data_IF_942127141130
#
_entry.id   IF_942127141130
#
_cell.length_a   1.000
_cell.length_b   1.000
_cell.length_c   1.000
_cell.angle_alpha   90.00
_cell.angle_beta   90.00
_cell.angle_gamma   90.00
#
_symmetry.space_group_name_H-M   'P 1'
#
loop_
_entity.id
_entity.type
_entity.pdbx_description
1 polymer ?
#
# COMPACT_ATOMS: atom_id res chain seq x y z
N UNK A 1 -15.89 -28.76 -0.44
CA UNK A 1 -17.07 -28.19 0.72
C UNK A 1 -15.36 -27.68 1.82
N UNK A 2 -15.58 -26.41 1.96
CA UNK A 2 -14.60 -26.15 2.99
C UNK A 2 -15.63 -26.42 4.06
N UNK A 3 -14.96 -26.94 5.17
CA UNK A 3 -15.95 -27.19 6.44
C UNK A 3 -16.35 -25.59 6.64
N UNK A 4 -17.75 -25.93 7.38
CA UNK A 4 -18.23 -24.69 8.04
C UNK A 4 -17.63 -24.16 9.21
N UNK A 5 -16.24 -23.29 9.22
CA UNK A 5 -15.44 -22.93 9.93
C UNK A 5 -15.71 -21.18 9.88
N UNK A 6 -16.57 -20.35 10.31
CA UNK A 6 -16.18 -18.84 9.76
C UNK A 6 -14.96 -18.16 10.10
N UNK A 7 -14.41 -17.80 9.23
CA UNK A 7 -12.96 -17.26 8.95
C UNK A 7 -13.12 -15.55 8.76
N UNK A 8 -12.26 -14.92 8.83
CA UNK A 8 -12.38 -13.57 8.79
C UNK A 8 -10.90 -13.50 7.54
N UNK A 9 -11.51 -12.20 6.28
CA UNK A 9 -10.65 -12.09 5.35
C UNK A 9 -9.77 -10.56 5.62
N UNK A 10 -8.73 -10.33 6.00
CA UNK A 10 -8.28 -8.87 5.67
C UNK A 10 -7.87 -8.71 4.53
N UNK A 11 -8.63 -7.62 3.53
CA UNK A 11 -8.09 -7.45 2.19
C UNK A 11 -7.16 -6.06 2.03
N UNK A 12 -6.33 -5.74 3.29
CA UNK A 12 -5.27 -4.68 3.10
C UNK A 12 -4.92 -5.09 3.91
N UNK A 13 -3.77 -5.07 4.17
CA UNK A 13 -2.61 -5.14 5.25
C UNK A 13 -1.12 -5.11 4.74
N UNK A 14 0.07 -4.95 5.64
CA UNK A 14 1.05 -4.97 5.72
C UNK A 14 1.94 -5.40 6.92
N UNK A 15 2.08 -6.67 7.05
CA UNK A 15 2.65 -7.79 7.45
C UNK A 15 3.90 -7.76 6.50
N UNK A 16 4.49 -7.82 6.05
CA UNK A 16 5.75 -7.63 5.21
C UNK A 16 6.26 -6.37 5.23
N UNK A 17 5.63 -5.55 4.80
CA UNK A 17 6.40 -3.94 5.07
C UNK A 17 6.62 -3.75 6.55
N UNK A 18 5.81 -4.26 7.77
CA UNK A 18 6.95 -3.82 8.83
C UNK A 18 7.49 -4.89 9.14
N UNK A 19 7.63 -6.20 9.35
CA UNK A 19 8.50 -7.15 9.52
C UNK A 19 9.74 -7.00 8.67
N UNK A 20 9.76 -6.62 7.50
CA UNK A 20 10.91 -6.60 6.18
C UNK A 20 11.83 -5.21 6.68
N UNK A 21 10.98 -3.74 7.87
CA UNK A 21 11.59 -2.87 7.77
C UNK A 21 12.03 -2.60 9.40
N UNK A 22 11.44 -3.47 10.44
CA UNK A 22 11.29 -3.06 11.52
C UNK A 22 13.13 -3.57 12.68
N UNK A 23 13.42 -2.83 13.25
CA UNK A 23 14.28 -4.02 14.43
C UNK A 23 14.41 -5.13 14.56
N UNK A 24 15.03 -5.91 14.22
CA UNK A 24 15.04 -7.27 15.14
C UNK A 24 15.20 -7.17 17.13
N UNK A 25 14.14 -7.31 18.05
CA UNK A 25 14.73 -7.10 19.30
C UNK A 25 14.91 -8.64 19.91
N UNK A 26 14.53 -9.86 19.02
CA UNK A 26 15.01 -11.24 19.16
C UNK A 26 14.57 -12.02 18.78
N UNK A 27 15.50 -12.71 18.58
CA UNK A 27 15.76 -13.87 17.34
C UNK A 27 15.88 -13.75 15.53
N UNK A 28 14.92 -14.23 14.83
CA UNK A 28 15.02 -13.77 13.37
C UNK A 28 14.52 -13.03 12.95
N UNK A 29 14.13 -12.10 11.97
CA UNK A 29 13.45 -11.25 11.11
C UNK A 29 12.30 -12.08 10.61
N UNK A 30 10.78 -12.27 11.17
CA UNK A 30 9.89 -13.05 10.49
C UNK A 30 8.46 -12.40 10.65
N UNK A 31 7.48 -13.34 9.91
CA UNK A 31 5.97 -12.30 9.48
C UNK A 31 5.59 -12.59 10.92
N UNK A 32 5.60 -13.66 12.27
CA UNK A 32 4.78 -13.99 12.59
C UNK A 32 4.58 -13.01 14.24
N UNK A 33 5.92 -12.47 14.56
CA UNK A 33 5.73 -12.11 15.55
C UNK A 33 5.28 -10.89 15.45
N UNK A 34 5.20 -9.78 16.51
CA UNK A 34 4.90 -8.39 16.54
C UNK A 34 6.25 -7.57 16.63
N UNK A 35 6.31 -6.46 16.17
CA UNK A 35 7.33 -5.77 15.83
C UNK A 35 7.13 -4.41 16.76
N UNK A 36 8.66 -4.06 16.81
CA UNK A 36 8.32 -2.51 17.83
C UNK A 36 9.18 -1.84 17.51
N UNK A 37 8.67 -0.45 17.33
CA UNK A 37 9.62 0.91 17.05
C UNK A 37 11.11 1.09 17.87
N UNK A 38 11.61 1.51 17.44
CA UNK A 38 12.95 1.79 18.93
C UNK A 38 12.59 2.83 19.60
N UNK A 39 12.66 3.22 20.60
CA UNK A 39 12.61 3.96 21.77
C UNK A 39 13.65 4.74 22.19
N UNK A 40 13.76 5.52 21.66
CA UNK A 40 15.22 6.25 21.84
C UNK A 40 14.47 7.40 23.13
N UNK A 41 15.19 8.01 24.38
CA UNK A 41 15.36 8.48 25.13
C UNK A 41 15.69 9.78 25.19
N UNK A 42 16.04 10.49 24.07
CA UNK A 42 16.95 11.52 23.78
C UNK A 42 15.39 12.89 23.61
N UNK A 43 15.54 14.05 24.07
CA UNK A 43 14.30 15.12 23.87
C UNK A 43 14.10 15.00 22.57
N UNK A 44 14.76 15.10 22.03
CA UNK A 44 13.75 14.96 20.31
C UNK A 44 13.22 13.87 20.06
N UNK A 45 13.51 12.98 20.33
CA UNK A 45 12.11 11.62 20.33
C UNK A 45 11.60 11.66 21.13
N UNK A 46 11.53 11.84 22.29
CA UNK A 46 10.60 11.72 23.10
C UNK A 46 9.47 13.40 22.56
N UNK A 47 9.97 14.47 21.61
CA UNK A 47 9.00 14.89 21.36
C UNK A 47 8.38 14.47 19.90
N UNK A 48 9.44 13.81 19.52
CA UNK A 48 8.37 13.03 18.34
C UNK A 48 7.77 12.03 18.39
N UNK A 49 7.73 11.45 19.32
CA UNK A 49 6.31 10.34 19.87
C UNK A 49 5.28 10.81 20.65
N UNK A 50 5.94 12.13 21.42
CA UNK A 50 4.17 12.98 21.69
C UNK A 50 3.67 13.91 20.35
N UNK A 51 4.51 13.85 19.55
CA UNK A 51 4.07 14.41 18.18
C UNK A 51 3.20 13.50 17.43
N UNK A 52 3.32 12.42 17.05
CA UNK A 52 3.43 11.06 16.48
C UNK A 52 2.44 10.12 17.25
N UNK A 53 1.72 10.72 18.16
CA UNK A 53 0.83 9.36 19.50
C UNK A 53 0.26 8.60 18.48
N UNK A 54 -0.91 9.51 17.55
CA UNK A 54 -1.93 8.81 16.94
C UNK A 54 -1.44 7.60 16.43
N UNK A 55 0.05 7.54 15.62
CA UNK A 55 0.86 6.64 14.71
C UNK A 55 1.22 5.48 15.92
N UNK A 56 0.46 3.88 16.05
CA UNK A 56 1.22 3.09 16.53
C UNK A 56 2.69 2.76 16.30
N UNK A 57 3.09 2.31 17.31
CA UNK A 57 4.62 1.98 17.66
C UNK A 57 4.87 0.82 17.39
N UNK A 58 4.27 -0.19 17.36
CA UNK A 58 4.36 -1.24 17.32
C UNK A 58 2.93 -2.35 16.20
N UNK A 59 3.72 -3.55 15.03
CA UNK A 59 3.01 -4.17 14.37
C UNK A 59 1.68 -3.72 14.83
N UNK A 60 0.73 -3.76 13.72
CA UNK A 60 -1.03 -3.40 14.02
C UNK A 60 -1.54 -4.68 13.32
N UNK A 61 -0.27 -5.50 12.33
CA UNK A 61 -0.30 -6.73 12.07
C UNK A 61 0.58 -7.66 11.93
N UNK A 62 0.29 -9.32 11.99
CA UNK A 62 1.12 -10.22 12.06
C UNK A 62 0.72 -11.37 12.09
N UNK A 63 1.10 -12.32 11.68
CA UNK A 63 0.54 -13.71 11.24
C UNK A 63 0.44 -14.70 12.79
N UNK A 64 0.81 -14.05 13.79
CA UNK A 64 0.35 -14.88 15.07
C UNK A 64 -1.09 -14.03 15.79
N UNK A 65 -0.83 -12.87 15.72
CA UNK A 65 -2.54 -12.43 15.95
C UNK A 65 -3.03 -12.19 14.97
N UNK A 66 -2.78 -12.60 13.58
CA UNK A 66 -3.93 -13.01 12.32
C UNK A 66 -4.86 -14.61 13.38
N UNK A 67 -3.50 -15.34 13.34
CA UNK A 67 -3.99 -16.98 13.84
C UNK A 67 -4.85 -16.99 14.80
N UNK A 68 -4.33 -16.09 15.86
CA UNK A 68 -5.45 -15.75 16.93
C UNK A 68 -6.66 -15.36 16.90
N UNK A 69 -7.07 -14.16 15.71
CA UNK A 69 -8.07 -13.97 15.60
C UNK A 69 -9.11 -14.61 14.24
N UNK A 70 -8.25 -15.83 13.78
CA UNK A 70 -9.44 -16.21 13.37
C UNK A 70 -9.21 -15.94 11.73
N UNK A 71 -8.37 -15.18 11.24
CA UNK A 71 -8.16 -14.62 10.30
C UNK A 71 -7.63 -15.08 9.50
N UNK A 72 -8.32 -15.95 8.45
CA UNK A 72 -7.00 -17.17 7.45
C UNK A 72 -6.22 -16.56 6.07
N UNK A 73 -7.27 -15.89 5.85
CA UNK A 73 -6.99 -15.55 4.25
C UNK A 73 -6.24 -13.69 4.47
N UNK A 74 -5.15 -13.29 4.07
CA UNK A 74 -4.66 -11.87 4.19
C UNK A 74 -4.28 -11.64 3.09
N UNK A 75 -4.82 -9.94 2.57
CA UNK A 75 -3.87 -9.31 1.22
C UNK A 75 -2.43 -8.67 2.15
N UNK A 76 -1.68 -9.08 1.85
CA UNK A 76 -0.49 -8.59 2.34
C UNK A 76 0.15 -7.54 1.18
N UNK A 77 -0.09 -6.57 1.59
CA UNK A 77 0.24 -5.32 0.46
C UNK A 77 1.98 -4.94 0.40
N UNK A 78 2.43 -5.06 -0.30
CA UNK A 78 4.27 -4.89 -0.10
C UNK A 78 3.88 -3.90 -0.88
N UNK A 79 5.01 -2.71 -0.11
CA UNK A 79 5.17 -1.44 -0.30
C UNK A 79 6.55 -0.70 -0.18
N UNK A 80 7.27 -0.34 -1.18
CA UNK A 80 8.61 -0.08 -1.18
C UNK A 80 8.42 1.58 -0.53
N UNK A 81 9.12 1.70 0.47
CA UNK A 81 9.24 2.88 0.74
C UNK A 81 9.47 4.13 0.48
N UNK A 82 8.57 4.81 -0.15
CA UNK A 82 8.31 6.46 -0.72
C UNK A 82 9.65 6.96 -0.34
N UNK A 83 10.33 7.36 -0.78
CA UNK A 83 11.86 8.61 -0.84
C UNK A 83 10.77 9.73 -0.09
N UNK A 84 9.49 10.74 -0.29
CA UNK A 84 9.33 10.97 0.35
C UNK A 84 9.36 11.33 1.62
N UNK A 85 9.13 9.68 2.46
CA UNK A 85 9.48 9.67 3.85
C UNK A 85 10.19 9.84 4.16
N UNK A 86 11.20 9.69 3.45
CA UNK A 86 13.25 9.73 4.34
C UNK A 86 13.85 11.23 3.52
N UNK A 87 12.48 12.31 3.57
CA UNK A 87 12.58 13.42 3.39
C UNK A 87 11.80 14.36 4.47
N UNK A 88 12.35 14.90 5.95
CA UNK A 88 11.62 15.12 6.71
C UNK A 88 11.37 16.99 6.71
N UNK A 89 10.92 17.56 6.11
CA UNK A 89 11.12 19.27 6.04
C UNK A 89 11.49 20.23 6.99
N UNK A 90 11.30 19.61 8.15
CA UNK A 90 10.87 20.59 9.42
C UNK A 90 12.37 20.11 10.43
N UNK A 91 13.14 19.44 10.25
CA UNK A 91 14.35 18.74 10.59
C UNK A 91 14.95 20.04 10.34
N UNK A 92 15.66 20.80 11.09
CA UNK A 92 16.78 21.63 10.56
C UNK A 92 18.16 20.63 10.92
N UNK A 93 18.32 19.77 10.08
CA UNK A 93 19.53 18.66 9.93
C UNK A 93 20.88 19.16 10.27
N UNK A 94 20.91 20.55 9.53
CA UNK A 94 22.13 20.85 9.57
C UNK A 94 22.29 21.60 11.17
N UNK A 95 21.24 21.92 12.29
CA UNK A 95 21.59 22.34 13.19
C UNK A 95 21.31 20.59 14.54
N UNK A 96 20.69 20.01 13.85
CA UNK A 96 20.45 18.48 14.52
C UNK A 96 21.35 17.65 14.44
N UNK A 97 21.97 17.78 13.22
CA UNK A 97 22.91 16.68 12.72
C UNK A 97 22.57 15.36 12.62
N UNK A 98 23.07 14.43 11.97
CA UNK A 98 22.35 13.41 11.00
C UNK A 98 21.82 12.29 11.90
N UNK A 99 22.69 11.92 13.10
CA UNK A 99 22.18 10.81 13.80
C UNK A 99 20.93 10.74 14.61
N UNK A 100 20.95 12.31 15.23
CA UNK A 100 19.35 12.91 16.08
C UNK A 100 18.04 12.77 15.10
N UNK A 101 19.05 13.14 13.67
CA UNK A 101 17.81 13.23 13.01
C UNK A 101 17.23 11.40 12.29
N UNK A 102 18.39 10.98 12.55
CA UNK A 102 17.80 9.46 12.21
C UNK A 102 17.20 8.59 12.98
N UNK A 103 17.33 8.97 14.84
CA UNK A 103 16.76 8.76 15.95
C UNK A 103 14.94 8.89 15.87
N UNK A 104 15.00 10.56 15.28
CA UNK A 104 13.28 11.16 14.89
C UNK A 104 12.56 10.58 14.05
N UNK A 105 13.22 9.60 12.60
CA UNK A 105 13.04 8.88 11.63
C UNK A 105 12.55 7.75 11.91
N UNK A 106 13.27 6.91 12.94
CA UNK A 106 12.90 5.75 13.51
C UNK A 106 11.78 5.13 14.35
N UNK A 107 12.02 6.55 15.09
CA UNK A 107 10.96 6.66 16.04
C UNK A 107 9.69 6.97 15.86
N UNK A 108 9.92 7.74 14.37
CA UNK A 108 7.96 7.65 13.70
C UNK A 108 7.80 6.72 12.88
N UNK A 109 8.88 6.17 12.02
CA UNK A 109 8.04 5.29 11.04
C UNK A 109 8.62 3.69 11.71
N UNK A 110 9.12 3.29 12.57
CA UNK A 110 9.84 2.15 12.82
C UNK A 110 10.83 1.42 11.74
N UNK A 111 11.29 2.12 11.02
CA UNK A 111 12.17 1.74 10.01
C UNK A 111 13.69 1.30 10.97
N UNK A 112 14.52 0.72 10.88
CA UNK A 112 15.79 0.20 11.25
C UNK A 112 16.86 0.73 10.55
N UNK A 113 17.88 1.30 11.77
CA UNK A 113 19.06 2.08 11.37
C UNK A 113 19.56 1.18 9.90
N UNK A 114 19.90 0.56 9.46
CA UNK A 114 20.29 -0.57 8.29
C UNK A 114 19.70 -0.19 7.73
N UNK A 115 18.07 -0.71 7.36
CA UNK A 115 17.66 -0.66 6.55
C UNK A 115 17.40 1.27 6.49
N UNK A 116 16.86 1.83 6.73
CA UNK A 116 17.11 3.56 6.61
C UNK A 116 18.05 3.84 5.83
N UNK A 117 18.99 3.30 6.20
CA UNK A 117 20.91 3.55 5.52
C UNK A 117 20.46 2.85 4.03
N UNK A 118 20.43 1.85 4.21
CA UNK A 118 19.78 1.24 2.80
C UNK A 118 18.55 1.66 1.76
N UNK A 119 17.51 2.13 2.34
CA UNK A 119 16.40 3.46 1.74
C UNK A 119 17.17 4.93 1.41
N UNK A 120 18.09 5.24 2.14
CA UNK A 120 18.67 6.45 1.29
C UNK A 120 19.49 6.30 0.06
N UNK A 121 20.63 4.96 0.68
CA UNK A 121 21.73 5.11 -0.75
C UNK A 121 20.47 4.25 -1.75
N UNK A 122 19.77 3.73 -1.67
CA UNK A 122 19.12 3.29 -3.01
C UNK A 122 18.61 4.19 -3.89
N UNK A 123 18.00 3.92 -4.89
CA UNK A 123 17.49 5.21 -5.99
C UNK A 123 17.09 3.93 -6.92
N UNK A 124 16.28 2.90 -6.47
CA UNK A 124 15.30 2.16 -6.81
C UNK A 124 14.51 1.07 -6.31
N UNK A 125 13.23 1.48 -6.16
CA UNK A 125 12.22 0.50 -5.98
C UNK A 125 11.58 -0.64 -6.23
N UNK A 126 12.10 -1.31 -7.36
CA UNK A 126 11.72 -2.46 -7.53
C UNK A 126 12.41 -3.12 -6.84
N UNK A 127 14.13 -2.90 -6.80
CA UNK A 127 14.90 -3.83 -6.18
C UNK A 127 14.30 -3.95 -4.65
N UNK A 128 13.55 -2.99 -3.97
CA UNK A 128 13.19 -3.21 -2.67
C UNK A 128 11.81 -3.85 -2.80
N UNK A 129 11.11 -4.19 -3.89
CA UNK A 129 9.93 -4.80 -4.10
C UNK A 129 10.06 -6.27 -4.40
N UNK A 130 11.16 -6.43 -5.03
CA UNK A 130 11.89 -7.83 -5.24
C UNK A 130 12.21 -8.18 -3.50
N UNK A 131 12.75 -7.39 -3.00
CA UNK A 131 13.34 -7.93 -1.68
C UNK A 131 12.15 -8.26 -0.86
N UNK A 132 11.14 -7.48 -0.68
CA UNK A 132 9.75 -7.78 0.24
C UNK A 132 9.26 -9.11 -0.34
N UNK A 133 8.82 -9.52 -1.75
CA UNK A 133 8.73 -10.28 -2.43
C UNK A 133 9.63 -11.60 -1.68
N UNK A 134 10.54 -11.50 -2.02
CA UNK A 134 11.33 -12.69 -1.59
C UNK A 134 11.29 -12.54 -0.29
N UNK A 135 11.60 -12.05 0.30
CA UNK A 135 11.36 -12.15 1.51
C UNK A 135 9.96 -12.73 2.87
N UNK A 136 8.96 -12.96 1.74
CA UNK A 136 7.66 -13.04 1.97
C UNK A 136 7.73 -14.54 1.61
N UNK A 137 7.94 -14.72 0.09
CA UNK A 137 8.16 -15.78 -0.34
C UNK A 137 9.11 -17.15 0.32
N UNK A 138 10.02 -16.74 0.79
CA UNK A 138 11.42 -17.57 1.25
C UNK A 138 10.56 -17.75 2.81
N UNK A 139 10.15 -16.99 3.18
CA UNK A 139 9.55 -17.41 4.89
C UNK A 139 8.29 -18.70 5.21
N UNK A 140 7.86 -18.24 3.60
CA UNK A 140 6.72 -19.38 3.68
C UNK A 140 6.93 -21.07 4.44
N UNK A 141 5.95 -21.43 4.90
CA UNK A 141 5.77 -22.67 6.19
C UNK A 141 5.61 -22.29 7.49
N UNK A 142 6.08 -23.45 8.53
CA UNK A 142 5.51 -23.43 9.41
C UNK A 142 6.03 -22.03 10.53
N UNK A 143 4.92 -21.53 11.62
CA UNK A 143 4.87 -20.92 12.36
C UNK A 143 6.71 -21.41 13.73
N UNK A 144 7.18 -20.05 14.10
CA UNK A 144 8.47 -20.77 15.16
C UNK A 144 7.98 -22.03 15.95
N UNK A 145 6.68 -22.14 16.44
CA UNK A 145 5.91 -23.14 17.41
C UNK A 145 5.28 -24.21 16.62
N UNK A 146 5.13 -24.14 15.81
CA UNK A 146 4.47 -25.56 14.61
C UNK A 146 3.36 -25.45 14.92
N UNK A 147 2.34 -24.50 15.39
CA UNK A 147 1.21 -24.93 15.15
C UNK A 147 0.46 -24.40 14.47
N UNK A 148 1.03 -23.26 13.31
CA UNK A 148 0.20 -23.01 12.11
C UNK A 148 1.21 -22.50 11.09
N UNK A 149 0.39 -22.21 10.06
CA UNK A 149 1.39 -22.10 8.67
C UNK A 149 0.87 -20.94 7.64
N UNK A 150 1.45 -20.44 6.92
CA UNK A 150 0.71 -19.34 6.03
C UNK A 150 1.41 -20.40 4.61
N UNK A 151 0.87 -20.08 3.34
CA UNK A 151 1.31 -20.25 2.14
C UNK A 151 0.78 -18.44 0.91
N UNK A 152 1.53 -18.33 0.51
CA UNK A 152 1.41 -17.79 -0.64
C UNK A 152 0.58 -18.39 -1.72
N UNK A 153 -0.87 -17.88 -2.15
CA UNK A 153 -1.64 -18.29 -2.90
C UNK A 153 -1.79 -17.28 -4.50
N UNK A 154 -1.55 -18.29 -5.64
CA UNK A 154 -1.28 -17.46 -6.44
C UNK A 154 -2.77 -17.26 -7.56
N UNK A 155 -4.10 -18.47 -6.72
CA UNK A 155 -4.91 -18.08 -7.73
C UNK A 155 -6.26 -18.66 -6.59
N UNK A 156 -7.33 -18.65 -7.54
CA UNK A 156 -8.75 -18.91 -6.40
C UNK A 156 -8.47 -20.73 -5.91
N UNK A 157 -8.08 -21.22 -6.55
CA UNK A 157 -7.57 -23.11 -6.46
C UNK A 157 -7.02 -23.06 -5.35
N UNK A 158 -5.72 -22.57 -5.33
CA UNK A 158 -4.54 -22.45 -4.47
C UNK A 158 -5.14 -22.10 -3.16
N UNK A 159 -6.10 -20.95 -2.76
CA UNK A 159 -6.69 -20.29 -1.88
C UNK A 159 -7.59 -21.90 -1.38
N UNK A 160 -8.61 -22.09 -2.40
CA UNK A 160 -9.34 -22.80 -2.07
C UNK A 160 -8.50 -24.50 -0.76
N UNK A 161 -7.69 -24.84 -1.97
CA UNK A 161 -7.24 -26.07 -1.31
C UNK A 161 -6.58 -25.83 -0.09
N UNK A 162 -5.74 -25.01 0.20
CA UNK A 162 -5.28 -24.54 1.80
C UNK A 162 -5.99 -24.08 2.84
N UNK A 163 -7.40 -23.73 2.27
CA UNK A 163 -8.46 -23.48 3.57
C UNK A 163 -8.90 -24.87 3.46
N UNK A 164 -8.83 -25.81 2.64
CA UNK A 164 -9.82 -26.67 3.08
C UNK A 164 -8.87 -28.20 3.75
N UNK A 165 -7.60 -28.07 3.20
CA UNK A 165 -6.55 -28.99 3.66
C UNK A 165 -5.79 -28.56 5.23
N UNK A 166 -5.46 -27.76 5.25
CA UNK A 166 -4.92 -26.91 6.38
C UNK A 166 -5.50 -25.83 7.20
N UNK A 167 -6.96 -26.49 8.34
CA UNK A 167 -7.33 -25.43 9.37
C UNK A 167 -6.36 -23.91 9.76
N UNK A 168 -5.11 -24.61 10.07
CA UNK A 168 -4.57 -23.39 10.69
C UNK A 168 -3.41 -23.16 9.90
N UNK A 169 -3.69 -22.80 9.08
CA UNK A 169 -2.98 -22.31 7.13
C UNK A 169 -3.48 -20.94 7.38
N UNK A 170 -2.67 -19.76 6.91
CA UNK A 170 -3.06 -18.80 6.66
C UNK A 170 -2.74 -18.82 4.96
N UNK A 171 -3.64 -17.75 3.90
CA UNK A 171 -3.66 -18.06 2.64
C UNK A 171 -3.53 -16.35 2.71
N UNK A 172 -2.30 -16.17 2.14
CA UNK A 172 -1.55 -14.63 1.57
C UNK A 172 -1.59 -14.65 0.25
N UNK A 173 -2.73 -13.47 -0.11
CA UNK A 173 -2.54 -12.91 -1.55
C UNK A 173 -1.63 -11.76 -1.46
N UNK A 174 -1.04 -11.68 -2.50
CA UNK A 174 0.15 -10.68 -2.86
C UNK A 174 -0.46 -9.46 -3.22
N UNK A 175 -0.55 -8.23 -2.75
CA UNK A 175 -0.83 -6.95 -3.31
C UNK A 175 0.23 -5.80 -2.99
N UNK A 176 0.38 -5.18 -3.86
CA UNK A 176 1.24 -3.84 -4.17
C UNK A 176 0.56 -2.61 -3.42
N UNK A 177 1.12 -1.71 -2.29
CA UNK A 177 0.52 -0.21 -2.68
C UNK A 177 1.45 0.48 -2.99
N UNK A 178 1.05 1.36 -4.25
CA UNK A 178 1.90 2.15 -4.83
C UNK A 178 2.42 1.87 -6.02
N UNK A 179 2.31 1.86 -7.43
CA UNK A 179 2.94 1.71 -8.26
C UNK A 179 3.71 2.71 -8.78
N UNK A 180 4.63 3.35 -7.74
CA UNK A 180 5.72 3.64 -7.48
C UNK A 180 7.20 2.40 -6.98
N UNK A 181 6.29 1.28 -6.76
CA UNK A 181 7.05 0.15 -6.65
C UNK A 181 7.93 -0.35 -8.06
N UNK A 182 7.29 -0.23 -9.48
CA UNK A 182 8.18 -0.25 -10.67
C UNK A 182 8.57 0.69 -10.80
N UNK A 183 9.50 1.72 -10.35
CA UNK A 183 10.62 2.03 -10.40
C UNK A 183 10.29 3.09 -10.49
N UNK A 184 9.04 4.26 -10.26
CA UNK A 184 9.03 5.27 -11.33
C UNK A 184 8.72 6.43 -9.95
N UNK A 185 8.48 7.68 -10.10
CA UNK A 185 8.43 8.94 -9.11
C UNK A 185 9.84 9.22 -7.87
N UNK A 186 10.58 8.59 -8.59
CA UNK A 186 11.70 9.12 -7.97
C UNK A 186 12.19 10.33 -7.99
N UNK A 187 12.28 11.58 -6.86
CA UNK A 187 12.81 12.88 -6.90
C UNK A 187 13.46 13.20 -7.94
N UNK A 188 13.78 14.36 -8.46
CA UNK A 188 14.91 14.85 -9.89
C UNK A 188 15.77 14.65 -9.32
N UNK A 189 16.45 14.79 -8.05
CA UNK A 189 17.79 14.82 -7.71
C UNK A 189 17.93 13.38 -7.95
N UNK A 190 17.60 12.68 -7.66
CA UNK A 190 17.97 11.38 -8.26
C UNK A 190 18.48 10.73 -9.73
N UNK A 191 18.24 11.79 -10.58
CA UNK A 191 18.45 11.63 -11.93
C UNK A 191 18.02 10.26 -12.47
N UNK A 192 16.75 10.20 -12.30
CA UNK A 192 16.26 8.78 -13.03
C UNK A 192 14.88 9.17 -13.80
N UNK A 193 14.64 9.47 -15.29
CA UNK A 193 13.37 9.59 -15.28
C UNK A 193 13.06 8.30 -15.99
N UNK A 194 11.78 8.23 -16.10
CA UNK A 194 10.55 6.70 -16.04
C UNK A 194 10.73 6.53 -17.12
N UNK A 195 10.63 5.64 -17.61
CA UNK A 195 10.94 5.23 -19.34
C UNK A 195 9.80 4.05 -19.31
N UNK A 196 8.91 4.11 -20.21
CA UNK A 196 7.98 3.23 -20.64
C UNK A 196 8.35 2.00 -20.43
N UNK A 197 9.09 1.40 -21.72
CA UNK A 197 9.80 0.50 -21.16
C UNK A 197 10.45 -0.53 -20.08
N UNK A 198 10.96 0.59 -19.07
CA UNK A 198 11.87 -0.50 -17.96
C UNK A 198 10.51 -0.72 -17.40
N UNK A 199 9.41 0.24 -17.13
CA UNK A 199 8.27 0.01 -16.68
C UNK A 199 7.71 -1.33 -16.82
N UNK A 200 7.26 -1.66 -18.28
CA UNK A 200 7.10 -2.52 -18.79
C UNK A 200 7.73 -4.33 -17.91
N UNK A 201 8.72 -3.86 -18.57
CA UNK A 201 10.03 -4.93 -18.22
C UNK A 201 9.84 -5.41 -16.26
N UNK A 202 9.63 -4.06 -15.43
CA UNK A 202 9.31 -4.70 -14.38
C UNK A 202 8.16 -5.14 -13.82
N UNK A 203 6.62 -4.44 -14.65
CA UNK A 203 5.70 -5.37 -14.59
C UNK A 203 5.70 -6.71 -15.23
N UNK A 204 6.34 -6.99 -16.17
CA UNK A 204 6.57 -8.49 -16.77
C UNK A 204 7.01 -9.76 -16.13
N UNK A 205 8.20 -9.01 -15.22
CA UNK A 205 8.79 -9.23 -14.02
C UNK A 205 7.72 -10.21 -12.98
N UNK A 206 7.10 -9.35 -12.49
CA UNK A 206 6.37 -8.89 -11.46
C UNK A 206 5.04 -10.10 -11.72
N UNK A 207 4.33 -10.08 -13.55
CA UNK A 207 3.35 -10.52 -13.63
C UNK A 207 4.00 -12.16 -13.53
N UNK A 208 5.21 -12.62 -13.71
CA UNK A 208 6.17 -14.03 -13.73
C UNK A 208 6.40 -14.33 -12.65
N UNK A 209 5.80 -14.14 -11.09
CA UNK A 209 5.97 -14.44 -10.39
C UNK A 209 5.13 -15.85 -10.00
N UNK A 210 5.05 -16.62 -8.54
CA UNK A 210 4.52 -18.01 -8.63
C UNK A 210 3.13 -17.36 -8.21
N UNK A 211 2.99 -16.33 -6.98
CA UNK A 211 2.09 -15.65 -6.90
C UNK A 211 1.65 -13.73 -7.27
N UNK A 212 1.44 -13.72 -8.33
CA UNK A 212 1.60 -12.58 -8.74
C UNK A 212 0.53 -11.64 -7.93
N UNK A 213 0.81 -10.21 -8.06
CA UNK A 213 -0.20 -9.49 -6.71
C UNK A 213 -1.16 -9.55 -7.78
N UNK A 214 -2.80 -9.97 -7.05
CA UNK A 214 -3.76 -9.80 -7.25
C UNK A 214 -4.39 -8.31 -8.09
N UNK A 215 -3.80 -7.38 -7.47
CA UNK A 215 -4.18 -5.88 -7.09
C UNK A 215 -3.03 -4.92 -7.03
N UNK A 216 -2.96 -3.68 -7.59
CA UNK A 216 -1.69 -2.29 -7.21
C UNK A 216 -2.44 -1.18 -6.79
N UNK A 217 -2.26 -0.38 -6.25
CA UNK A 217 -2.56 1.34 -5.70
C UNK A 217 -2.08 1.35 -7.05
N UNK A 218 -2.95 2.86 -7.82
CA UNK A 218 -2.06 3.03 -8.85
C UNK A 218 -0.97 4.65 -8.02
N UNK A 219 -1.55 4.81 -7.59
CA UNK A 219 -1.05 5.99 -6.32
C UNK A 219 -0.64 5.75 -4.91
N UNK A 220 -0.13 6.16 -4.17
CA UNK A 220 0.04 6.45 -2.79
C UNK A 220 0.04 7.88 -1.95
N UNK A 221 1.51 8.04 -1.15
CA UNK A 221 1.41 9.35 -0.66
C UNK A 221 1.97 10.62 -1.53
N UNK A 222 2.72 9.96 -2.61
CA UNK A 222 3.47 11.15 -3.36
C UNK A 222 3.39 11.20 -4.70
N UNK A 223 3.38 12.03 -5.34
CA UNK A 223 3.43 11.98 -6.81
C UNK A 223 4.80 10.84 -7.75
N UNK A 224 4.14 9.96 -8.51
CA UNK A 224 4.96 8.82 -9.07
C UNK A 224 4.97 9.26 -10.55
N UNK A 225 4.41 10.09 -10.89
CA UNK A 225 4.37 10.37 -12.24
C UNK A 225 3.31 9.48 -13.71
N UNK A 226 2.83 8.69 -12.61
CA UNK A 226 1.66 7.97 -13.30
C UNK A 226 0.00 8.59 -13.41
N UNK A 227 -0.02 9.00 -11.82
CA UNK A 227 -0.77 10.01 -11.93
C UNK A 227 -1.25 10.96 -10.79
N UNK A 228 -2.42 11.66 -10.54
CA UNK A 228 -2.65 12.26 -9.39
C UNK A 228 -3.47 11.78 -8.29
N UNK A 229 -2.84 12.26 -6.87
CA UNK A 229 -3.36 11.44 -5.79
C UNK A 229 -3.73 12.44 -5.21
N UNK A 230 -4.73 11.64 -3.88
CA UNK A 230 -5.34 12.76 -2.71
C UNK A 230 -4.42 13.05 -1.94
N UNK A 231 -4.75 13.70 -0.91
CA UNK A 231 -4.27 14.90 0.36
C UNK A 231 -4.51 13.45 1.49
N UNK A 232 -3.52 12.47 1.69
CA UNK A 232 -3.88 11.08 2.70
C UNK A 232 -3.19 11.97 3.85
N UNK A 233 -2.40 12.83 3.97
CA UNK A 233 -1.64 13.32 5.46
C UNK A 233 -2.69 14.14 6.35
N UNK A 234 -2.88 13.57 7.45
CA UNK A 234 -3.50 14.62 8.65
C UNK A 234 -2.19 15.36 8.83
N UNK A 235 -2.43 16.96 9.50
CA UNK A 235 -1.79 18.17 9.50
C UNK A 235 -0.55 17.71 10.00
N UNK A 236 -0.25 17.09 11.17
CA UNK A 236 1.09 16.77 11.48
C UNK A 236 1.90 16.26 10.28
N UNK A 237 1.31 15.43 10.04
CA UNK A 237 2.48 14.07 8.53
C UNK A 237 2.27 15.61 7.24
N UNK A 238 1.65 16.18 7.31
CA UNK A 238 1.61 17.26 6.45
C UNK A 238 2.79 18.12 6.53
N UNK A 239 3.01 18.67 7.76
CA UNK A 239 3.73 19.77 8.15
C UNK A 239 5.22 19.02 8.05
N UNK A 240 5.58 17.41 8.17
CA UNK A 240 6.46 16.70 8.40
C UNK A 240 7.22 16.61 6.83
N UNK A 241 6.04 16.33 5.91
CA UNK A 241 6.17 16.09 4.68
C UNK A 241 5.81 16.64 3.48
N UNK A 242 6.08 16.34 2.23
CA UNK A 242 5.60 17.01 0.91
C UNK A 242 4.65 16.23 0.25
N UNK A 243 3.11 16.55 -0.08
CA UNK A 243 2.51 15.89 -1.11
C UNK A 243 2.14 16.74 -1.78
N UNK A 244 2.87 18.15 -1.93
CA UNK A 244 2.07 19.24 -3.30
C UNK A 244 2.46 18.88 -4.67
N UNK A 245 3.26 18.15 -5.31
CA UNK A 245 3.78 17.55 -6.28
C UNK A 245 2.42 16.72 -6.83
N UNK A 246 1.64 16.12 -8.12
CA UNK A 246 1.02 15.63 -8.76
C UNK A 246 -0.47 15.50 -7.82
N UNK A 247 -0.53 16.72 -6.95
CA UNK A 247 -2.11 16.50 -5.95
C UNK A 247 -3.09 16.80 -7.09
N UNK A 248 -4.21 16.00 -6.81
CA UNK A 248 -5.58 15.82 -7.61
C UNK A 248 -5.25 16.37 -9.66
N UNK A 249 -4.40 15.66 -9.57
CA UNK A 249 -4.09 15.90 -11.56
C UNK A 249 -4.56 14.51 -11.64
N UNK A 250 -5.06 14.27 -12.72
CA UNK A 250 -5.16 12.98 -13.75
C UNK A 250 -4.64 12.48 -13.98
N UNK A 251 -4.25 11.03 -14.84
CA UNK A 251 -3.84 10.16 -15.65
C UNK A 251 -2.70 10.67 -16.73
N UNK A 252 -1.79 10.46 -15.92
CA UNK A 252 -0.36 10.75 -17.21
C UNK A 252 -1.01 9.74 -18.44
N UNK A 253 0.21 10.18 -19.62
CA UNK A 253 0.45 9.10 -20.72
C UNK A 253 1.27 8.35 -20.34
N UNK A 254 2.07 8.43 -19.41
CA UNK A 254 2.99 7.53 -19.08
C UNK A 254 1.57 6.20 -17.42
N UNK A 255 1.30 6.88 -17.26
CA UNK A 255 0.40 5.77 -15.95
C UNK A 255 -0.68 5.13 -17.33
N UNK A 256 -1.31 5.81 -18.09
CA UNK A 256 -1.91 5.04 -19.42
C UNK A 256 -1.48 3.59 -19.56
N UNK A 257 -0.04 4.35 -19.93
CA UNK A 257 0.68 2.91 -20.74
C UNK A 257 0.71 1.68 -19.65
N UNK A 258 1.40 1.84 -18.36
CA UNK A 258 1.07 1.19 -16.98
C UNK A 258 -0.13 0.38 -17.22
N UNK A 259 -1.05 1.20 -16.78
CA UNK A 259 -2.55 0.83 -16.74
C UNK A 259 -2.61 -0.40 -17.56
N UNK A 260 -2.97 -0.01 -19.03
CA UNK A 260 -2.58 -1.00 -20.03
C UNK A 260 -1.99 -2.16 -19.49
N UNK A 261 -0.74 -1.66 -19.65
CA UNK A 261 0.38 -3.14 -19.08
C UNK A 261 -0.14 -3.85 -18.54
N UNK A 262 -0.35 -3.45 -17.14
CA UNK A 262 -0.57 -4.37 -15.68
C UNK A 262 -2.27 -5.20 -16.13
N UNK A 263 -3.09 -4.92 -16.92
CA UNK A 263 -4.60 -5.37 -16.78
C UNK A 263 -4.35 -6.17 -18.31
N UNK A 264 -3.61 -6.15 -18.73
CA UNK A 264 -3.14 -7.05 -20.15
C UNK A 264 -2.91 -8.76 -20.13
N UNK A 265 -3.43 -9.43 -20.67
CA UNK A 265 -3.60 -11.10 -20.56
C UNK A 265 -2.55 -11.51 -21.17
N UNK A 266 -2.13 -11.02 -22.11
CA UNK A 266 -0.99 -11.88 -23.22
C UNK A 266 0.69 -11.66 -22.48
N UNK A 267 0.83 -11.12 -21.62
CA UNK A 267 1.77 -10.75 -20.93
C UNK A 267 1.32 -11.94 -19.72
N UNK A 268 0.80 -12.32 -19.16
CA UNK A 268 0.53 -13.33 -17.85
C UNK A 268 -0.92 -12.34 -17.44
N UNK A 269 -1.03 -12.98 -16.12
CA UNK A 269 -1.97 -12.30 -15.51
C UNK A 269 -1.93 -11.57 -15.17
N UNK A 270 -3.45 -10.85 -15.31
CA UNK A 270 -4.23 -9.22 -15.19
C UNK A 270 -3.91 -9.10 -13.72
N UNK A 271 -2.95 -7.92 -13.66
CA UNK A 271 -2.90 -7.23 -12.15
C UNK A 271 -3.98 -6.08 -12.04
N UNK A 272 -4.86 -6.02 -11.36
CA UNK A 272 -6.09 -5.53 -11.06
C UNK A 272 -5.76 -3.83 -10.38
N UNK A 273 -6.37 -2.91 -10.40
CA UNK A 273 -6.35 -1.76 -10.07
C UNK A 273 -6.96 -1.39 -8.75
N UNK A 274 -6.45 -1.06 -7.90
CA UNK A 274 -6.73 -0.33 -6.67
C UNK A 274 -6.99 1.12 -6.74
N UNK A 275 -8.49 1.88 -6.56
CA UNK A 275 -8.30 3.29 -6.88
C UNK A 275 -8.39 4.08 -5.31
N UNK A 276 -7.77 3.36 -4.60
CA UNK A 276 -7.57 3.92 -3.28
C UNK A 276 -6.65 5.11 -3.71
N UNK A 277 -6.36 6.24 -2.81
CA UNK A 277 -5.18 7.22 -2.60
C UNK A 277 -5.18 8.05 -4.32
N UNK A 278 -5.86 7.24 -5.40
CA UNK A 278 -5.93 8.23 -6.64
C UNK A 278 -6.92 9.17 -6.60
N UNK A 279 -6.65 10.65 -7.37
CA UNK A 279 -7.21 11.71 -7.08
C UNK A 279 -8.32 11.59 -7.69
N UNK A 280 -9.67 12.23 -7.33
CA UNK A 280 -10.87 12.19 -7.84
C UNK A 280 -10.83 12.62 -9.31
N UNK A 281 -10.28 13.08 -9.85
CA UNK A 281 -9.78 13.28 -11.87
C UNK A 281 -9.37 11.87 -11.68
N UNK A 282 -8.53 11.26 -11.42
CA UNK A 282 -7.98 10.32 -12.01
C UNK A 282 -8.86 8.91 -11.81
N UNK A 283 -9.45 8.94 -10.89
CA UNK A 283 -10.56 7.97 -10.43
C UNK A 283 -12.01 8.04 -12.14
N UNK A 284 -11.88 9.60 -11.73
CA UNK A 284 -13.24 9.56 -12.87
C UNK A 284 -12.46 8.95 -14.56
N UNK A 285 -11.31 8.94 -14.58
CA UNK A 285 -10.86 8.74 -16.07
C UNK A 285 -11.10 7.33 -16.08
N UNK A 286 -10.35 6.70 -15.23
CA UNK A 286 -10.48 5.27 -15.17
C UNK A 286 -11.66 5.05 -14.89
N UNK A 287 -13.10 5.63 -13.99
CA UNK A 287 -14.06 5.00 -14.43
C UNK A 287 -14.42 4.86 -15.43
N UNK A 288 -14.58 5.93 -16.30
CA UNK A 288 -15.02 6.13 -18.35
C UNK A 288 -14.14 5.03 -18.42
N UNK A 289 -12.99 4.98 -18.96
CA UNK A 289 -12.36 3.90 -19.27
C UNK A 289 -12.51 2.43 -19.13
N UNK A 290 -12.66 2.01 -17.52
CA UNK A 290 -13.33 0.80 -17.22
C UNK A 290 -14.85 0.16 -17.88
N UNK A 291 -16.05 1.29 -17.82
CA UNK A 291 -17.11 1.55 -18.17
C UNK A 291 -16.91 1.10 -19.87
N UNK A 292 -16.24 1.56 -20.71
CA UNK A 292 -16.05 1.51 -21.96
C UNK A 292 -15.53 -0.08 -22.07
N UNK A 293 -14.46 -0.31 -21.97
CA UNK A 293 -13.74 -1.47 -21.97
C UNK A 293 -14.89 -2.68 -21.52
N UNK A 294 -15.50 -2.84 -20.84
CA UNK A 294 -16.56 -3.50 -19.69
C UNK A 294 -18.33 -4.29 -20.97
N UNK A 295 -18.14 -2.54 -21.45
CA UNK A 295 -19.31 -2.72 -22.58
C UNK A 295 -18.72 -3.26 -23.85
N UNK A 296 -17.78 -3.10 -24.15
CA UNK A 296 -16.93 -3.75 -25.25
C UNK A 296 -16.74 -5.33 -25.01
N UNK A 297 -16.31 -5.52 -23.84
CA UNK A 297 -15.98 -7.21 -23.02
C UNK A 297 -16.28 -7.75 -22.33
N UNK A 298 -18.46 -8.23 -22.47
CA UNK A 298 -18.91 -8.33 -21.74
C UNK A 298 -18.62 -9.75 -20.77
N UNK A 299 -17.65 -10.28 -21.44
CA UNK A 299 -17.16 -11.69 -20.70
C UNK A 299 -15.90 -11.30 -20.24
N UNK A 300 -15.59 -10.49 -20.01
CA UNK A 300 -14.15 -10.10 -19.50
C UNK A 300 -13.92 -9.02 -19.04
N UNK A 301 -15.07 -8.55 -17.90
CA UNK A 301 -15.20 -6.82 -17.13
C UNK A 301 -13.85 -7.04 -16.48
N UNK A 302 -13.67 -5.19 -15.94
CA UNK A 302 -12.40 -5.43 -15.20
C UNK A 302 -13.59 -4.82 -14.16
N UNK A 303 -13.26 -5.08 -12.73
CA UNK A 303 -13.89 -4.76 -11.53
C UNK A 303 -13.30 -4.03 -10.83
N UNK A 304 -13.49 -3.06 -10.21
CA UNK A 304 -12.94 -1.74 -9.74
C UNK A 304 -12.64 -2.30 -8.29
N UNK A 305 -11.62 -2.40 -7.79
CA UNK A 305 -10.94 -2.10 -6.47
C UNK A 305 -11.06 -0.80 -5.65
N UNK A 306 -11.44 -0.47 -3.99
CA UNK A 306 -11.49 0.11 -3.24
C UNK A 306 -10.40 -0.65 -2.48
N UNK A 307 -9.37 -0.77 -1.91
CA UNK A 307 -9.29 -1.76 -0.97
C UNK A 307 -9.22 -1.35 0.79
N UNK A 308 -9.17 -0.59 0.81
CA UNK A 308 -9.40 0.48 2.59
C UNK A 308 -9.16 1.55 2.35
N UNK A 309 -11.20 1.88 2.25
CA UNK A 309 -11.47 3.48 2.40
C UNK A 309 -13.06 3.57 3.42
N UNK A 310 -12.91 4.52 3.63
CA UNK A 310 -13.97 5.02 4.85
C UNK A 310 -15.09 5.68 3.25
N UNK A 311 -16.36 6.33 4.11
CA UNK A 311 -17.09 7.18 3.05
C UNK A 311 -16.76 8.51 3.56
N UNK A 312 -17.26 9.32 2.28
CA UNK A 312 -17.05 11.16 2.70
C UNK A 312 -18.14 11.51 2.85
N UNK A 313 -19.39 10.82 3.12
CA UNK A 313 -20.63 11.44 3.39
C UNK A 313 -21.49 12.66 1.97
N UNK A 314 -20.49 12.38 0.98
CA UNK A 314 -21.19 13.18 -0.37
C UNK A 314 -21.84 12.17 -1.39
N UNK A 315 -22.82 12.64 -1.83
CA UNK A 315 -23.47 12.05 -3.12
C UNK A 315 -22.62 11.29 -4.17
N UNK A 316 -22.06 12.27 -4.63
CA UNK A 316 -20.87 12.61 -5.91
C UNK A 316 -19.57 13.37 -5.71
N UNK A 317 -18.55 12.82 -6.58
CA UNK A 317 -17.62 13.20 -6.40
C UNK A 317 -17.22 14.56 -6.94
N UNK A 318 -18.30 15.25 -7.82
CA UNK A 318 -18.29 16.66 -7.67
C UNK A 318 -18.45 17.49 -6.26
N UNK A 319 -19.73 17.00 -6.03
CA UNK A 319 -19.65 17.26 -4.38
C UNK A 319 -18.35 17.43 -3.14
N UNK A 320 -17.79 15.95 -3.27
CA UNK A 320 -16.76 15.85 -2.61
C UNK A 320 -15.50 16.95 -2.78
N UNK A 321 -15.35 17.43 -3.57
CA UNK A 321 -14.00 17.92 -4.23
C UNK A 321 -14.38 19.88 -4.34
N UNK A 322 -15.61 20.11 -3.89
CA UNK A 322 -15.95 21.39 -3.73
C UNK A 322 -15.35 22.66 -2.80
N UNK A 323 -15.06 21.65 -1.75
CA UNK A 323 -14.74 22.32 -0.78
C UNK A 323 -12.83 21.64 -0.33
N UNK A 324 -12.11 22.25 -0.74
CA UNK A 324 -10.85 21.69 -0.12
C UNK A 324 -10.44 20.86 0.79
N UNK A 325 -9.94 19.71 1.05
CA UNK A 325 -9.68 18.62 2.16
C UNK A 325 -8.96 19.61 3.14
N UNK A 326 -9.64 19.75 4.22
CA UNK A 326 -8.87 20.65 5.37
C UNK A 326 -9.65 19.84 6.76
N UNK A 327 -8.83 20.46 7.87
CA UNK A 327 -9.01 20.36 9.19
C UNK A 327 -10.66 20.71 9.46
N UNK A 328 -10.56 22.16 8.58
CA UNK A 328 -12.47 22.98 8.77
C UNK A 328 -13.06 22.27 8.02
N UNK A 329 -13.05 21.05 7.14
CA UNK A 329 -13.72 20.41 5.94
C UNK A 329 -14.63 19.11 7.18
N UNK A 330 -13.04 18.36 8.06
CA UNK A 330 -13.83 17.75 8.65
C UNK A 330 -14.86 18.39 9.96
N UNK A 331 -14.56 19.51 10.59
CA UNK A 331 -15.13 19.28 11.75
C UNK A 331 -16.60 19.76 11.36
N UNK A 332 -17.40 19.50 10.56
CA UNK A 332 -18.80 19.58 10.20
C UNK A 332 -19.20 18.60 10.08
N UNK A 333 -18.65 17.43 10.28
CA UNK A 333 -19.02 15.67 9.37
C UNK A 333 -18.42 14.96 10.80
N UNK A 334 -19.53 13.85 10.92
CA UNK A 334 -19.18 12.38 11.50
C UNK A 334 -18.16 11.73 11.19
N UNK A 335 -18.64 12.24 9.45
CA UNK A 335 -16.93 11.16 8.87
C UNK A 335 -15.98 11.97 8.24
N UNK A 336 -14.94 11.07 7.96
CA UNK A 336 -13.86 11.72 7.72
C UNK A 336 -14.03 12.00 5.69
N UNK A 337 -14.87 13.41 5.75
CA UNK A 337 -15.28 13.81 4.66
C UNK A 337 -14.16 14.10 3.68
N UNK A 338 -13.18 13.65 3.45
CA UNK A 338 -11.92 13.96 2.65
C UNK A 338 -12.16 13.56 1.06
N UNK A 339 -11.41 13.71 0.08
CA UNK A 339 -12.20 13.11 -1.12
C UNK A 339 -11.00 12.21 -1.07
N UNK A 340 -10.10 11.58 -0.24
CA UNK A 340 -9.30 10.17 -0.09
C UNK A 340 -10.58 8.61 -0.02
N UNK A 341 -11.81 9.47 0.87
CA UNK A 341 -12.64 8.17 0.72
C UNK A 341 -14.07 8.26 -0.47
N UNK A 342 -15.04 7.45 -0.33
CA UNK A 342 -15.79 7.13 -1.47
C UNK A 342 -16.85 7.97 -1.50
N UNK A 343 -17.79 8.50 -1.92
CA UNK A 343 -19.16 8.82 -2.57
C UNK A 343 -19.80 8.10 -2.95
N UNK A 344 -21.19 8.65 -2.45
CA UNK A 344 -22.54 7.09 -3.09
C UNK A 344 -22.32 6.92 -4.84
N UNK A 345 -21.59 8.28 -5.51
CA UNK A 345 -21.94 7.99 -6.94
C UNK A 345 -20.72 6.34 -6.99
N UNK A 346 -19.21 6.57 -6.63
CA UNK A 346 -18.27 5.92 -6.53
C UNK A 346 -18.59 4.62 -6.04
N UNK A 347 -19.62 3.96 -4.42
CA UNK A 347 -19.62 2.80 -4.31
C UNK A 347 -20.80 2.46 -5.34
N UNK A 348 -21.30 3.15 -6.31
CA UNK A 348 -22.45 2.40 -6.82
C UNK A 348 -21.70 2.31 -8.19
N UNK A 349 -20.61 3.02 -8.64
CA UNK A 349 -19.95 3.00 -9.66
C UNK A 349 -19.11 1.29 -9.58
N UNK A 350 -18.60 1.38 -8.04
CA UNK A 350 -17.68 -0.02 -8.32
C UNK A 350 -18.61 -1.48 -7.96
N UNK A 351 -19.56 -1.06 -7.00
CA UNK A 351 -20.83 -1.65 -7.22
C UNK A 351 -21.20 -2.71 -8.30
N UNK A 352 -21.49 -1.81 -9.90
CA UNK A 352 -22.16 -2.04 -10.99
C UNK A 352 -20.29 -2.95 -11.91
N UNK A 353 -19.54 -2.41 -11.55
CA UNK A 353 -18.47 -3.65 -12.23
C UNK A 353 -18.22 -4.99 -11.28
N UNK A 354 -19.17 -5.19 -10.18
CA UNK A 354 -18.86 -6.42 -9.50
C UNK A 354 -17.59 -6.18 -8.77
N UNK A 355 -17.37 -4.98 -8.35
CA UNK A 355 -15.70 -4.60 -7.91
C UNK A 355 -15.76 -4.89 -6.30
N UNK A 356 -14.83 -4.49 -5.03
CA UNK A 356 -14.61 -4.66 -3.81
C UNK A 356 -14.37 -2.93 -3.50
N UNK A 357 -15.15 -2.93 -2.17
CA UNK A 357 -14.75 -2.56 -0.90
C UNK A 357 -14.37 -2.61 -0.17
N UNK A 358 -13.46 -2.46 0.62
CA UNK A 358 -12.14 -2.49 1.85
C UNK A 358 -12.86 -1.39 3.18
#
# INVERSE_FOLDING_TARGET
MIQDRDFFVDIHTHPTLRAYNTPVHKGVRNLWEATENDAFETPISRWARLKTHEMAKSSQANLLSYAAGNVRVIFDSLYPVEKGFLRFRKLPTALVGRAKSDEVLRTVTGIDGHQLDSLRNSNNYFQELLGQYAFLSKGQGKSPHGNYAYRLVGSWAEMETVMTEDPNCIAVVVTVEGAHAFNCGLPEEAGHSSSIRELAENIGTVKSWKAPPFFINLAHHFYNELCGHTRSFKPVMHQAFNQKAGLNLGITNLGWSVIHEMLAQDNGRRILLDIKHMSVQSRQEYYRFVESYNRLNPQGKIPIICSHTGVNEFSSMAASIQKKDSKGKMKKSYFHNWAINLSDEEIRIIHSTGGLIG
#
